data_IF_725451002451
#
_entry.id   IF_725451002451
#
_cell.length_a   1.000
_cell.length_b   1.000
_cell.length_c   1.000
_cell.angle_alpha   90.00
_cell.angle_beta   90.00
_cell.angle_gamma   90.00
#
_symmetry.space_group_name_H-M   'P 1'
#
loop_
_entity.id
_entity.type
_entity.pdbx_description
1 polymer ?
#
# COMPACT_ATOMS: atom_id res chain seq x y z
N UNK A 1 -6.58 -30.72 42.30
CA UNK A 1 -7.17 -29.46 42.01
C UNK A 1 -5.76 -28.29 41.48
N UNK A 2 -5.27 -28.07 42.58
CA UNK A 2 -3.91 -27.38 42.27
C UNK A 2 -2.61 -28.07 41.44
N UNK A 3 -2.54 -29.38 41.72
CA UNK A 3 -1.36 -30.27 40.34
C UNK A 3 -1.91 -30.32 39.47
N UNK A 4 -3.52 -30.26 38.97
CA UNK A 4 -4.37 -30.30 37.47
C UNK A 4 -4.02 -28.57 36.99
N UNK A 5 -3.13 -27.36 37.76
CA UNK A 5 -3.64 -26.33 37.45
C UNK A 5 -1.92 -25.72 37.01
N UNK A 6 -0.68 -26.37 37.41
CA UNK A 6 0.61 -26.48 37.22
C UNK A 6 0.91 -27.22 35.87
N UNK A 7 0.19 -28.38 35.12
CA UNK A 7 -0.06 -29.03 34.24
C UNK A 7 -0.17 -28.34 32.86
N UNK A 8 -1.55 -27.30 33.41
CA UNK A 8 -1.70 -26.50 32.17
C UNK A 8 -1.05 -24.92 31.67
N UNK A 9 -0.33 -24.85 33.08
CA UNK A 9 0.68 -23.84 32.58
C UNK A 9 1.74 -24.02 32.12
N UNK A 10 2.23 -25.51 31.82
CA UNK A 10 3.40 -26.10 30.89
C UNK A 10 2.80 -26.61 29.59
N UNK A 11 1.60 -26.02 29.12
CA UNK A 11 1.39 -25.91 27.68
C UNK A 11 1.99 -25.22 27.30
N UNK A 12 3.45 -25.15 26.99
CA UNK A 12 4.26 -23.55 26.19
C UNK A 12 2.97 -22.95 25.13
N UNK A 13 2.97 -22.34 25.87
CA UNK A 13 3.28 -20.76 24.66
C UNK A 13 4.85 -21.28 23.55
N UNK A 14 4.05 -22.48 22.56
CA UNK A 14 4.86 -22.66 21.67
C UNK A 14 4.55 -21.16 20.51
N UNK A 15 5.75 -20.06 20.60
CA UNK A 15 5.69 -19.53 19.81
C UNK A 15 6.09 -20.13 18.52
N UNK A 16 4.92 -19.95 17.41
CA UNK A 16 4.80 -20.46 16.04
C UNK A 16 6.42 -20.56 15.64
N UNK A 17 6.73 -21.84 15.68
CA UNK A 17 7.87 -22.20 14.98
C UNK A 17 8.22 -21.16 14.30
N UNK A 18 8.90 -20.71 13.73
CA UNK A 18 9.94 -19.75 13.40
C UNK A 18 9.65 -19.95 12.20
N UNK A 19 9.22 -19.44 10.84
CA UNK A 19 8.90 -19.93 9.35
C UNK A 19 10.34 -19.39 9.15
N UNK A 20 11.33 -20.01 8.52
CA UNK A 20 12.22 -19.62 7.96
C UNK A 20 11.87 -18.55 6.59
N UNK A 21 12.55 -17.11 6.79
CA UNK A 21 12.45 -16.13 5.74
C UNK A 21 12.08 -16.82 4.63
N UNK A 22 11.34 -16.15 3.54
CA UNK A 22 11.53 -16.81 2.14
C UNK A 22 13.04 -16.35 1.63
N UNK A 23 13.19 -17.04 0.79
CA UNK A 23 14.45 -17.01 0.20
C UNK A 23 14.34 -15.56 -1.01
N UNK A 24 15.03 -15.13 -1.71
CA UNK A 24 14.80 -14.59 -3.24
C UNK A 24 14.43 -15.23 -4.05
N UNK A 25 14.60 -16.40 -4.41
CA UNK A 25 14.18 -17.55 -5.13
C UNK A 25 12.93 -17.74 -5.30
N UNK A 26 12.92 -18.16 -4.24
CA UNK A 26 11.09 -18.46 -3.61
C UNK A 26 10.03 -17.15 -3.90
N UNK A 27 10.50 -15.77 -3.46
CA UNK A 27 9.56 -14.55 -3.45
C UNK A 27 9.38 -14.84 -5.65
N UNK A 28 11.03 -15.06 -6.22
CA UNK A 28 10.74 -14.87 -7.81
C UNK A 28 9.49 -16.25 -8.05
N UNK A 29 9.54 -16.97 -7.84
CA UNK A 29 8.53 -17.88 -7.90
C UNK A 29 7.38 -17.90 -7.96
N UNK A 30 7.20 -17.40 -6.98
CA UNK A 30 5.65 -16.39 -6.67
C UNK A 30 5.37 -15.51 -7.37
N UNK A 31 6.18 -14.27 -7.72
CA UNK A 31 5.67 -13.47 -8.46
C UNK A 31 5.24 -13.78 -10.00
N UNK A 32 6.11 -14.77 -10.35
CA UNK A 32 5.68 -15.12 -11.54
C UNK A 32 4.24 -15.61 -11.79
N UNK A 33 3.83 -16.32 -10.63
CA UNK A 33 2.46 -17.29 -10.59
C UNK A 33 1.08 -15.78 -10.51
N UNK A 34 1.95 -14.20 -9.95
CA UNK A 34 0.96 -13.06 -10.09
C UNK A 34 0.87 -12.23 -11.02
N UNK A 35 -0.14 -12.34 -11.75
CA UNK A 35 -0.15 -11.49 -12.82
C UNK A 35 -0.44 -9.78 -13.02
N UNK A 36 0.49 -9.71 -12.28
CA UNK A 36 0.95 -7.98 -11.84
C UNK A 36 1.89 -7.39 -13.28
N UNK A 37 1.04 -6.16 -13.91
CA UNK A 37 2.20 -5.10 -14.56
C UNK A 37 3.64 -4.81 -14.30
N UNK A 38 3.25 -4.00 -13.11
CA UNK A 38 4.68 -3.70 -12.26
C UNK A 38 5.49 -4.61 -12.49
N UNK A 39 5.42 -6.08 -12.41
CA UNK A 39 6.46 -7.29 -12.29
C UNK A 39 7.61 -7.42 -13.68
N UNK A 40 6.94 -6.75 -15.14
CA UNK A 40 7.75 -6.58 -15.98
C UNK A 40 8.60 -5.33 -15.92
N UNK A 41 8.19 -4.27 -15.10
CA UNK A 41 9.24 -3.45 -15.02
C UNK A 41 10.10 -3.31 -13.90
N UNK A 42 10.44 -4.58 -13.00
CA UNK A 42 11.42 -4.57 -12.14
C UNK A 42 13.20 -4.04 -12.43
N UNK A 43 13.71 -4.87 -13.54
CA UNK A 43 14.90 -4.45 -13.88
C UNK A 43 15.29 -3.41 -14.25
N UNK A 44 13.81 -2.57 -15.13
CA UNK A 44 14.24 -1.46 -15.50
C UNK A 44 13.90 -0.38 -14.35
N UNK A 45 13.54 -0.49 -13.49
CA UNK A 45 12.83 0.29 -11.90
C UNK A 45 14.34 0.33 -11.52
N UNK A 46 14.81 -0.58 -11.31
CA UNK A 46 15.77 -0.62 -10.39
C UNK A 46 17.38 -0.28 -10.99
N UNK A 47 17.29 -0.51 -12.44
CA UNK A 47 18.65 -0.04 -13.33
C UNK A 47 18.44 1.50 -13.46
N UNK A 48 17.04 2.07 -13.38
CA UNK A 48 16.84 3.73 -13.60
C UNK A 48 16.70 4.16 -12.32
N UNK A 49 16.24 3.97 -11.33
CA UNK A 49 16.57 4.54 -10.08
C UNK A 49 17.87 4.87 -9.63
N UNK A 50 18.65 3.58 -9.96
CA UNK A 50 20.22 3.67 -10.05
C UNK A 50 20.61 5.04 -10.04
N UNK A 51 20.63 4.96 -11.80
CA UNK A 51 21.01 5.98 -12.60
C UNK A 51 21.10 7.63 -12.04
N UNK A 52 19.45 7.70 -11.75
CA UNK A 52 18.61 8.95 -12.35
C UNK A 52 18.73 9.61 -10.43
N UNK A 53 18.86 8.65 -9.59
CA UNK A 53 18.33 8.93 -7.75
C UNK A 53 16.89 9.17 -7.38
N UNK A 54 16.03 10.10 -8.54
CA UNK A 54 14.55 10.40 -8.67
C UNK A 54 13.78 9.81 -9.80
N UNK A 55 13.07 8.85 -9.48
CA UNK A 55 12.32 8.55 -10.43
C UNK A 55 10.75 8.68 -10.11
N UNK A 56 9.94 9.38 -11.43
CA UNK A 56 8.53 9.45 -11.06
C UNK A 56 7.56 8.08 -11.80
N UNK A 57 7.27 7.17 -11.02
CA UNK A 57 6.89 6.12 -11.80
C UNK A 57 5.21 6.36 -11.67
N UNK A 58 4.51 6.31 -12.48
CA UNK A 58 3.33 6.19 -13.60
C UNK A 58 2.93 5.12 -13.62
N UNK A 59 1.81 4.42 -12.97
CA UNK A 59 0.85 2.86 -13.29
C UNK A 59 0.05 3.18 -12.82
N UNK A 60 -1.31 2.75 -13.39
CA UNK A 60 -2.67 2.36 -12.78
C UNK A 60 -3.05 2.09 -11.44
N UNK A 61 -3.96 2.16 -10.65
CA UNK A 61 -4.27 1.53 -9.48
C UNK A 61 -4.56 0.10 -10.02
N UNK A 62 -3.74 -1.04 -8.96
CA UNK A 62 -3.97 -1.93 -9.41
C UNK A 62 -2.66 -2.81 -9.61
N UNK A 63 -2.13 -1.65 -10.22
CA UNK A 63 -0.89 -2.61 -11.20
C UNK A 63 0.15 -3.38 -10.19
N UNK A 64 0.24 -2.57 -9.41
CA UNK A 64 1.08 -3.35 -8.01
C UNK A 64 2.19 -2.63 -7.76
N UNK A 65 2.24 -1.45 -7.94
CA UNK A 65 2.92 -0.22 -7.08
C UNK A 65 3.31 -0.64 -6.07
N UNK A 66 2.36 -0.18 -5.09
CA UNK A 66 3.03 -0.24 -2.91
C UNK A 66 2.86 -1.23 -2.98
N UNK A 67 3.07 -2.55 -3.50
CA UNK A 67 3.31 -3.84 -2.81
C UNK A 67 5.01 -4.42 -3.44
N UNK A 68 5.23 -4.22 -4.84
CA UNK A 68 6.42 -4.66 -5.35
C UNK A 68 7.76 -3.58 -5.35
N UNK A 69 7.36 -2.11 -5.62
CA UNK A 69 8.04 -1.07 -5.37
C UNK A 69 9.08 -0.85 -4.49
N UNK A 70 8.68 -1.40 -3.18
CA UNK A 70 9.77 -1.24 -1.91
C UNK A 70 10.03 -2.62 -1.81
N UNK A 71 9.70 -3.64 -2.33
CA UNK A 71 10.29 -5.01 -2.34
C UNK A 71 11.15 -4.97 -3.28
N UNK A 72 11.04 -4.62 -4.26
CA UNK A 72 12.33 -4.45 -5.20
C UNK A 72 13.61 -3.40 -5.00
N UNK A 73 12.97 -2.64 -3.92
CA UNK A 73 13.70 -1.76 -3.27
C UNK A 73 15.17 -2.18 -2.66
N UNK A 74 13.97 -3.27 -1.33
CA UNK A 74 14.81 -3.55 -0.91
C UNK A 74 15.56 -4.56 -1.27
N UNK A 75 15.40 -5.36 -2.09
CA UNK A 75 16.13 -6.50 -2.43
C UNK A 75 17.54 -5.80 -3.55
N UNK A 76 17.45 -4.81 -4.01
CA UNK A 76 18.39 -4.42 -4.83
C UNK A 76 19.17 -3.29 -4.26
N UNK A 77 18.47 -2.16 -3.45
CA UNK A 77 19.39 -1.40 -3.07
C UNK A 77 19.93 -1.57 -1.35
N UNK A 78 19.21 -2.85 -0.70
CA UNK A 78 19.82 -3.51 0.52
C UNK A 78 19.06 -1.75 1.70
N UNK A 79 19.77 -1.89 2.83
CA UNK A 79 18.90 -1.12 3.89
C UNK A 79 17.70 -0.38 3.98
N UNK A 80 16.94 0.27 4.59
CA UNK A 80 15.65 0.92 4.65
C UNK A 80 14.98 1.52 3.85
N UNK A 81 13.90 0.69 3.31
CA UNK A 81 13.08 1.46 2.29
C UNK A 81 11.68 1.96 2.86
N UNK A 82 11.81 3.05 3.02
CA UNK A 82 10.69 3.72 3.61
C UNK A 82 9.67 4.16 2.80
N UNK A 83 8.00 3.25 2.67
CA UNK A 83 7.45 3.57 1.58
C UNK A 83 5.80 4.63 2.45
N UNK A 84 6.10 5.96 1.69
CA UNK A 84 4.82 6.55 2.61
C UNK A 84 3.53 6.21 2.15
N UNK A 85 2.03 6.26 2.72
CA UNK A 85 1.12 6.33 2.75
C UNK A 85 0.23 7.65 2.93
N UNK A 86 -0.97 8.41 2.09
CA UNK A 86 -1.69 9.27 3.02
C UNK A 86 -2.69 9.02 3.81
N UNK A 87 -2.88 7.23 3.77
CA UNK A 87 -4.19 6.68 4.75
C UNK A 87 -3.38 5.73 5.50
N UNK A 88 -3.93 5.98 6.41
CA UNK A 88 -3.52 4.69 7.74
C UNK A 88 -3.61 3.32 7.10
N UNK A 89 -5.25 3.30 6.74
CA UNK A 89 -5.77 1.50 6.33
C UNK A 89 -4.94 1.31 5.18
N UNK A 90 -4.57 2.13 4.61
CA UNK A 90 -3.37 1.49 3.49
C UNK A 90 -2.32 1.24 4.02
N UNK A 91 -1.60 1.85 4.60
CA UNK A 91 0.02 1.70 5.23
C UNK A 91 -0.39 0.13 6.21
N UNK A 92 -0.81 -0.10 6.80
CA UNK A 92 -1.70 -1.42 7.58
C UNK A 92 -1.66 -2.19 6.60
N UNK A 93 -2.37 -1.93 5.81
CA UNK A 93 -2.64 -3.25 5.01
C UNK A 93 -1.64 -3.58 3.63
N UNK A 94 -0.95 -2.81 3.97
CA UNK A 94 -0.08 -2.70 2.64
C UNK A 94 1.47 -3.68 3.51
N UNK A 95 1.35 -2.96 4.87
CA UNK A 95 2.85 -3.48 5.40
C UNK A 95 1.96 -5.12 5.50
N UNK A 96 0.80 -5.64 5.93
CA UNK A 96 0.35 -6.93 6.20
C UNK A 96 0.68 -7.87 4.89
N UNK A 97 0.25 -7.16 3.97
CA UNK A 97 -0.08 -7.39 2.36
C UNK A 97 1.40 -7.96 2.39
N UNK A 98 2.53 -7.17 2.10
CA UNK A 98 3.88 -7.36 1.87
C UNK A 98 4.72 -8.29 2.99
N UNK A 99 3.88 -8.18 4.35
CA UNK A 99 5.12 -9.00 5.05
C UNK A 99 4.94 -10.58 4.71
N UNK A 100 3.73 -10.98 4.44
CA UNK A 100 3.25 -12.38 3.86
C UNK A 100 3.78 -12.55 2.15
N UNK A 101 3.74 -11.61 1.29
CA UNK A 101 4.33 -11.87 -0.02
C UNK A 101 5.93 -11.71 0.50
N UNK A 102 6.69 -10.99 1.41
CA UNK A 102 8.25 -10.90 1.37
C UNK A 102 8.94 -12.24 2.28
N UNK A 103 8.76 -12.32 3.39
CA UNK A 103 8.70 -13.48 4.02
C UNK A 103 7.76 -14.71 4.61
N UNK A 104 6.56 -14.26 4.65
CA UNK A 104 5.33 -15.26 5.11
C UNK A 104 4.81 -15.37 5.82
N UNK A 105 5.58 -14.29 6.75
CA UNK A 105 5.55 -14.06 8.30
C UNK A 105 4.54 -12.66 8.65
N UNK A 106 4.13 -12.99 9.73
CA UNK A 106 3.72 -11.45 10.43
C UNK A 106 4.25 -10.31 10.11
N UNK A 107 3.93 -8.90 10.26
CA UNK A 107 4.37 -7.97 10.44
C UNK A 107 5.25 -7.31 11.35
N UNK A 108 6.20 -7.00 11.63
CA UNK A 108 7.41 -6.24 12.69
C UNK A 108 8.41 -7.47 12.99
N UNK A 109 8.85 -8.11 11.39
CA UNK A 109 10.24 -7.98 11.20
C UNK A 109 10.91 -8.04 10.22
N UNK A 110 10.96 -8.14 8.88
CA UNK A 110 11.48 -7.54 7.92
C UNK A 110 10.41 -6.20 7.44
N UNK A 111 9.00 -6.45 7.47
CA UNK A 111 8.19 -5.60 7.02
C UNK A 111 7.55 -4.97 8.01
N UNK A 112 7.64 -3.72 8.22
CA UNK A 112 6.72 -2.92 9.64
C UNK A 112 5.56 -1.66 9.16
N UNK A 113 5.16 -0.90 9.94
CA UNK A 113 4.14 0.08 10.00
C UNK A 113 4.62 0.84 10.68
N UNK A 114 3.97 2.42 10.55
CA UNK A 114 4.06 3.59 11.49
C UNK A 114 2.88 4.35 11.07
N UNK A 115 1.79 4.36 11.88
CA UNK A 115 0.84 5.15 11.68
C UNK A 115 0.11 5.88 12.99
N UNK A 116 0.17 7.48 13.22
CA UNK A 116 -0.26 8.22 13.68
C UNK A 116 0.66 7.49 15.62
N UNK A 117 -0.15 7.58 16.68
CA UNK A 117 0.57 6.77 17.75
C UNK A 117 0.77 5.53 17.88
N UNK A 118 -0.12 4.92 16.59
CA UNK A 118 -0.24 3.21 16.60
C UNK A 118 1.24 2.96 15.50
N UNK A 119 1.84 1.87 16.10
CA UNK A 119 3.36 1.45 15.69
C UNK A 119 3.08 0.14 15.96
N UNK A 120 3.40 -0.71 15.51
CA UNK A 120 3.89 -2.44 15.09
C UNK A 120 5.33 -2.75 14.85
N UNK A 121 5.93 -3.08 15.71
CA UNK A 121 7.38 -2.72 15.87
C UNK A 121 7.88 -2.25 16.78
N UNK A 122 7.03 -2.18 18.02
CA UNK A 122 7.47 -1.67 19.51
C UNK A 122 8.36 -2.14 20.03
N UNK A 123 9.65 -2.15 20.09
CA UNK A 123 10.15 -1.37 21.34
C UNK A 123 11.89 -0.83 20.54
N UNK A 124 12.11 0.63 21.31
CA UNK A 124 13.40 0.66 19.97
C UNK A 124 13.78 0.62 18.65
N UNK A 125 13.74 1.57 17.69
CA UNK A 125 14.83 1.76 16.51
C UNK A 125 15.25 0.74 15.77
N UNK A 126 14.68 0.33 14.72
CA UNK A 126 14.93 -0.96 13.86
C UNK A 126 14.13 -2.64 14.60
N UNK A 127 13.77 -3.12 13.76
CA UNK A 127 14.16 -4.63 14.21
C UNK A 127 15.12 -4.54 13.48
N UNK A 128 16.18 -5.08 14.12
CA UNK A 128 17.30 -5.46 13.01
C UNK A 128 16.98 -6.27 12.06
N UNK A 129 17.37 -6.08 10.86
CA UNK A 129 16.30 -6.75 9.79
C UNK A 129 15.07 -6.70 8.95
N UNK A 130 14.70 -5.27 9.57
CA UNK A 130 13.55 -4.55 8.66
C UNK A 130 14.11 -3.66 7.46
N UNK A 131 13.64 -4.52 6.35
CA UNK A 131 14.18 -3.91 5.15
C UNK A 131 13.18 -2.74 4.53
N UNK A 132 11.82 -3.28 5.13
CA UNK A 132 10.81 -1.86 4.64
C UNK A 132 9.74 -1.39 5.29
N UNK A 133 9.62 -0.26 5.76
CA UNK A 133 8.74 0.53 6.36
C UNK A 133 7.47 1.12 5.65
N UNK A 134 6.51 1.16 6.13
CA UNK A 134 4.65 1.54 5.61
C UNK A 134 4.65 2.66 6.91
N UNK A 135 4.50 4.02 6.11
CA UNK A 135 4.16 4.84 7.03
C UNK A 135 3.25 5.88 6.83
N UNK A 136 2.77 6.17 7.27
CA UNK A 136 1.66 7.88 7.08
C UNK A 136 2.87 9.29 7.16
N UNK A 137 2.35 9.74 5.56
CA UNK A 137 2.96 10.71 5.47
C UNK A 137 3.32 12.15 6.89
N UNK A 138 1.97 12.08 7.60
CA UNK A 138 2.45 12.83 8.67
C UNK A 138 3.15 12.18 9.87
N UNK A 139 2.79 10.50 10.30
CA UNK A 139 3.75 9.94 11.10
C UNK A 139 5.75 9.90 10.48
N UNK A 140 5.72 9.91 9.18
CA UNK A 140 7.04 10.03 8.52
C UNK A 140 7.50 11.49 8.83
N UNK A 141 7.09 12.56 9.03
CA UNK A 141 7.59 13.96 9.44
C UNK A 141 7.81 13.96 10.62
N UNK A 142 7.05 13.96 11.44
CA UNK A 142 7.15 13.65 13.21
C UNK A 142 8.06 12.68 13.55
N UNK A 143 8.12 11.33 13.30
CA UNK A 143 9.42 10.16 13.48
C UNK A 143 10.45 10.95 13.33
N UNK A 144 10.76 11.34 11.91
CA UNK A 144 12.02 12.28 11.35
C UNK A 144 12.48 13.27 12.22
N UNK A 145 11.71 14.08 12.92
CA UNK A 145 12.01 15.23 14.12
C UNK A 145 12.22 14.68 15.16
N UNK A 146 11.67 13.50 15.69
CA UNK A 146 11.94 12.84 17.04
C UNK A 146 13.35 11.48 16.81
N UNK A 147 13.41 11.06 15.92
CA UNK A 147 14.42 10.06 15.74
C UNK A 147 15.53 9.87 14.46
N UNK A 148 14.94 10.75 13.67
CA UNK A 148 16.07 10.92 12.48
C UNK A 148 15.64 9.67 11.44
N UNK A 149 14.55 9.27 11.14
CA UNK A 149 14.82 8.38 10.47
C UNK A 149 14.91 7.96 9.04
N UNK A 150 14.69 9.10 8.21
CA UNK A 150 15.26 9.06 6.92
C UNK A 150 16.66 9.32 6.74
N UNK A 151 17.86 9.60 8.01
CA UNK A 151 19.11 9.51 7.83
C UNK A 151 19.43 7.77 7.68
N UNK A 152 19.22 6.95 7.99
CA UNK A 152 19.15 5.58 7.71
C UNK A 152 18.20 4.90 6.98
N UNK A 153 17.20 5.90 5.78
CA UNK A 153 16.52 5.31 4.71
C UNK A 153 17.45 5.40 3.58
N UNK A 154 17.88 3.67 2.85
CA UNK A 154 18.27 3.76 1.54
C UNK A 154 17.43 4.13 0.50
N UNK A 155 15.81 4.36 0.51
CA UNK A 155 15.28 5.10 -0.65
C UNK A 155 13.87 4.67 0.41
N UNK A 156 13.13 6.30 -0.25
CA UNK A 156 12.02 6.92 -0.33
C UNK A 156 11.13 6.63 -0.94
N UNK A 157 9.98 6.12 -0.99
CA UNK A 157 8.88 5.92 -1.92
C UNK A 157 7.75 6.72 -1.13
N UNK A 158 7.38 7.79 -2.16
CA UNK A 158 6.28 8.50 -1.64
C UNK A 158 5.43 8.18 -2.52
N UNK A 159 4.32 7.82 -2.30
CA UNK A 159 3.27 7.01 -2.94
C UNK A 159 1.84 7.45 -2.51
N UNK A 160 1.44 7.66 -3.75
CA UNK A 160 -0.15 8.07 -4.14
C UNK A 160 0.33 9.62 -4.01
N UNK A 161 1.10 10.02 -4.47
CA UNK A 161 1.73 11.60 -4.49
C UNK A 161 0.47 12.18 -5.54
N UNK A 162 -0.79 11.88 -6.13
CA UNK A 162 -1.74 12.23 -6.39
C UNK A 162 -3.15 12.96 -5.42
N UNK A 163 -2.90 12.50 -4.46
CA UNK A 163 -3.62 13.35 -3.37
C UNK A 163 -3.60 14.21 -2.78
N UNK A 164 -2.12 15.02 -3.12
CA UNK A 164 -1.44 16.11 -2.90
C UNK A 164 -2.08 16.89 -1.48
N UNK A 165 -1.64 15.74 -0.25
CA UNK A 165 -2.00 16.37 1.10
C UNK A 165 -0.95 17.26 1.39
N UNK A 166 -1.27 17.98 2.19
CA UNK A 166 -0.17 19.22 2.80
C UNK A 166 1.29 18.15 3.64
N UNK A 167 1.22 16.98 4.01
CA UNK A 167 2.30 16.18 5.02
C UNK A 167 2.59 15.57 3.57
N UNK A 168 2.44 15.21 2.67
CA UNK A 168 2.68 14.80 0.91
C UNK A 168 3.54 15.73 0.55
N UNK A 169 3.41 17.21 0.37
CA UNK A 169 3.77 18.30 0.47
C UNK A 169 5.46 18.29 0.72
N UNK A 170 4.97 18.32 2.30
CA UNK A 170 6.30 18.16 3.33
C UNK A 170 7.36 17.35 2.85
N UNK A 171 6.50 15.97 2.72
CA UNK A 171 7.90 14.79 2.71
C UNK A 171 8.64 15.10 1.49
N UNK A 172 7.79 15.54 0.28
CA UNK A 172 8.41 15.95 -0.85
C UNK A 172 9.82 16.91 -0.47
N UNK A 173 9.31 17.98 0.00
CA UNK A 173 10.67 19.04 0.40
C UNK A 173 11.97 18.52 0.75
N UNK A 174 11.24 18.02 1.89
CA UNK A 174 12.64 17.08 3.11
C UNK A 174 13.43 16.01 1.82
N UNK A 175 12.88 15.52 0.78
CA UNK A 175 13.32 14.71 0.35
C UNK A 175 14.34 15.54 -0.35
N UNK A 176 13.80 16.43 -1.36
CA UNK A 176 14.64 17.09 -2.07
C UNK A 176 15.83 17.74 -1.49
N UNK A 177 15.72 18.33 0.10
CA UNK A 177 17.09 18.50 0.74
C UNK A 177 17.46 17.39 1.16
N UNK A 178 17.36 15.84 1.56
CA UNK A 178 18.14 14.83 1.96
C UNK A 178 19.02 14.66 0.34
N UNK A 179 18.40 14.47 -0.43
CA UNK A 179 19.13 14.51 -2.00
C UNK A 179 20.27 14.85 -2.24
N UNK A 180 20.31 16.36 -1.77
CA UNK A 180 21.93 16.90 -1.59
C UNK A 180 22.50 16.81 -0.34
N UNK A 181 22.09 16.79 0.71
CA UNK A 181 22.91 16.02 1.75
C UNK A 181 23.40 14.60 1.55
N UNK A 182 22.94 13.82 0.83
CA UNK A 182 23.08 12.75 0.45
C UNK A 182 23.24 12.41 -0.68
N UNK A 183 23.98 12.84 -1.36
CA UNK A 183 24.68 12.43 -2.84
C UNK A 183 24.96 11.08 -3.46
N UNK A 184 25.04 10.13 -2.64
CA UNK A 184 25.62 8.88 -3.05
C UNK A 184 24.50 7.80 -2.61
N UNK A 185 23.82 8.33 -1.62
CA UNK A 185 23.64 6.83 -1.02
C UNK A 185 21.94 6.55 -0.20
N UNK A 186 21.44 7.82 -1.12
CA UNK A 186 19.34 8.46 -1.21
C UNK A 186 18.75 8.50 -2.22
N UNK A 187 18.06 7.73 -2.27
CA UNK A 187 16.82 7.75 -3.55
C UNK A 187 15.36 7.79 -3.82
N UNK A 188 15.09 8.35 -4.17
CA UNK A 188 13.82 8.83 -4.46
C UNK A 188 12.75 8.50 -5.32
N UNK A 189 11.56 7.42 -4.72
CA UNK A 189 11.06 7.29 -5.90
C UNK A 189 9.30 8.08 -5.69
N UNK A 190 8.89 8.63 -6.79
CA UNK A 190 7.37 9.58 -6.39
C UNK A 190 6.14 8.53 -7.34
N UNK A 191 5.53 7.80 -6.81
CA UNK A 191 4.85 7.01 -6.56
C UNK A 191 3.42 7.60 -7.85
N UNK A 192 3.03 7.55 -8.53
CA UNK A 192 1.34 8.28 -8.59
C UNK A 192 0.71 7.57 -9.76
N UNK A 193 -0.21 7.65 -9.35
CA UNK A 193 -1.60 6.52 -10.76
C UNK A 193 -2.03 7.79 -11.77
N UNK A 194 -2.56 9.32 -11.26
CA UNK A 194 -3.09 9.94 -12.18
C UNK A 194 -2.53 11.40 -12.25
N UNK A 195 -1.64 11.56 -12.06
CA UNK A 195 -0.55 12.70 -11.91
C UNK A 195 -0.27 12.91 -13.53
N UNK A 196 -0.26 14.36 -14.15
CA UNK A 196 0.47 15.15 -14.80
C UNK A 196 2.23 14.50 -14.03
N UNK A 197 3.19 14.15 -14.61
CA UNK A 197 4.29 14.42 -14.01
C UNK A 197 4.68 15.36 -14.41
N UNK A 198 4.99 16.66 -15.09
CA UNK A 198 5.88 17.75 -15.01
C UNK A 198 6.00 18.45 -13.82
N UNK A 199 4.73 18.27 -12.95
CA UNK A 199 4.93 19.34 -11.86
C UNK A 199 6.48 18.70 -10.86
N UNK A 200 6.55 16.94 -10.83
CA UNK A 200 7.17 16.63 -10.68
C UNK A 200 8.45 16.53 -10.89
N UNK A 201 8.74 16.66 -12.10
CA UNK A 201 9.91 16.72 -13.19
C UNK A 201 10.07 18.28 -12.67
N UNK A 202 9.48 19.40 -12.85
CA UNK A 202 9.82 21.05 -12.86
C UNK A 202 10.32 21.07 -11.25
N UNK A 203 10.14 20.26 -10.01
CA UNK A 203 10.01 20.75 -8.49
C UNK A 203 11.38 19.54 -8.43
N UNK A 204 11.94 18.84 -8.95
CA UNK A 204 13.56 17.83 -9.20
C UNK A 204 14.40 18.54 -9.89
N UNK A 205 13.83 19.50 -11.25
CA UNK A 205 14.68 19.95 -12.02
C UNK A 205 15.39 18.64 -12.69
N UNK A 206 13.94 17.40 -13.15
CA UNK A 206 14.58 16.49 -13.82
C UNK A 206 13.78 16.25 -15.42
N UNK A 207 14.16 15.87 -16.58
CA UNK A 207 13.45 15.73 -17.79
C UNK A 207 12.44 14.15 -17.34
N UNK A 208 11.96 14.19 -18.88
CA UNK A 208 10.62 13.46 -18.97
C UNK A 208 11.65 11.71 -18.92
N UNK A 209 13.01 11.93 -19.30
CA UNK A 209 13.50 10.49 -18.98
C UNK A 209 13.72 10.17 -17.73
N UNK A 210 13.12 10.67 -16.45
CA UNK A 210 12.84 10.35 -15.10
C UNK A 210 11.28 9.68 -14.81
N UNK A 211 10.62 9.79 -16.13
CA UNK A 211 9.40 9.14 -15.79
C UNK A 211 9.42 6.98 -16.02
N UNK A 212 9.04 6.94 -15.29
CA UNK A 212 8.48 5.09 -15.54
C UNK A 212 7.45 5.18 -15.63
N UNK A 213 6.78 4.64 -16.91
CA UNK A 213 5.82 4.68 -17.36
C UNK A 213 5.36 2.86 -17.67
N UNK A 214 4.47 2.52 -16.72
CA UNK A 214 4.35 1.04 -16.21
C UNK A 214 2.86 0.85 -16.67
N UNK A 215 2.66 0.43 -18.04
CA UNK A 215 1.09 0.58 -18.72
C UNK A 215 0.10 -0.67 -17.82
N UNK A 216 -0.58 0.11 -17.74
CA UNK A 216 -1.76 -0.85 -16.60
C UNK A 216 -2.79 -1.76 -17.63
N UNK A 217 -3.49 -3.01 -17.07
CA UNK A 217 -4.40 -3.37 -17.69
C UNK A 217 -5.45 -3.08 -17.86
N UNK A 218 -6.06 -1.63 -19.03
CA UNK A 218 -7.14 -1.60 -19.09
C UNK A 218 -8.46 -2.82 -19.91
N UNK A 219 -8.99 -2.91 -18.99
CA UNK A 219 -10.49 -3.54 -19.68
C UNK A 219 -11.42 -2.79 -19.94
N UNK A 220 -12.36 -2.84 -20.84
CA UNK A 220 -13.32 -2.28 -21.59
C UNK A 220 -14.14 -2.28 -20.26
N UNK A 221 -14.44 -0.91 -20.13
CA UNK A 221 -15.61 -0.11 -18.69
C UNK A 221 -16.65 -0.13 -20.46
N UNK A 222 -17.93 -0.60 -19.29
CA UNK A 222 -19.47 -0.13 -20.28
C UNK A 222 -19.39 1.01 -19.24
N UNK A 223 -20.23 1.81 -19.75
CA UNK A 223 -20.83 3.16 -18.82
C UNK A 223 -22.19 3.25 -18.97
N UNK A 224 -22.82 2.79 -18.25
CA UNK A 224 -24.53 3.16 -18.16
C UNK A 224 -24.96 4.04 -17.22
N UNK A 225 -25.42 5.18 -17.95
CA UNK A 225 -26.08 6.09 -16.86
C UNK A 225 -28.02 5.43 -16.94
N UNK A 226 -27.87 5.84 -15.45
CA UNK A 226 -29.83 5.49 -14.73
C UNK A 226 -30.10 6.84 -14.60
N UNK A 227 -31.23 7.57 -15.47
CA UNK A 227 -31.89 8.76 -14.44
C UNK A 227 -32.38 8.98 -13.56
N UNK A 228 -32.44 10.26 -13.55
CA UNK A 228 -32.19 10.63 -11.91
C UNK A 228 -33.42 10.01 -10.72
N UNK A 229 -33.92 9.43 -9.82
CA UNK A 229 -35.05 9.55 -8.84
C UNK A 229 -35.55 10.10 -7.98
N UNK A 230 -36.50 10.37 -7.60
CA UNK A 230 -37.19 10.79 -6.39
C UNK A 230 -36.45 10.19 -5.18
N UNK A 231 -36.09 8.63 -5.30
CA UNK A 231 -35.68 7.96 -4.02
C UNK A 231 -34.36 8.33 -3.46
N UNK A 232 -33.99 8.19 -2.13
CA UNK A 232 -32.67 8.23 -1.90
C UNK A 232 -31.68 7.97 -2.72
N UNK A 233 -30.11 8.40 -2.48
CA UNK A 233 -29.09 7.68 -3.07
C UNK A 233 -29.20 6.24 -2.13
N UNK A 234 -29.22 5.90 -1.12
CA UNK A 234 -29.35 4.63 -0.51
C UNK A 234 -30.18 3.77 -1.51
N UNK A 235 -31.48 3.96 -1.55
CA UNK A 235 -32.43 3.09 -2.30
C UNK A 235 -33.15 3.46 -3.81
N UNK A 236 -32.14 3.80 -4.10
CA UNK A 236 -31.66 3.56 -5.65
C UNK A 236 -30.22 2.89 -6.02
N UNK A 237 -29.01 3.01 -5.16
CA UNK A 237 -28.48 2.20 -5.41
C UNK A 237 -28.67 0.87 -5.13
N UNK A 238 -29.32 0.16 -4.11
CA UNK A 238 -29.94 -0.86 -4.00
C UNK A 238 -31.24 -1.73 -5.02
N UNK A 239 -31.67 -0.31 -5.41
CA UNK A 239 -32.80 -0.88 -6.46
C UNK A 239 -32.00 -1.68 -7.64
N UNK A 240 -30.96 -0.80 -8.11
CA UNK A 240 -29.74 -1.03 -9.20
C UNK A 240 -29.25 -2.22 -8.77
N UNK A 241 -28.86 -2.59 -7.86
CA UNK A 241 -28.01 -3.87 -7.09
C UNK A 241 -28.72 -5.20 -7.61
N UNK A 242 -29.98 -4.62 -7.21
CA UNK A 242 -31.21 -5.89 -7.52
C UNK A 242 -31.71 -6.44 -8.83
N UNK A 243 -31.74 -4.66 -10.26
CA UNK A 243 -31.93 -4.92 -11.46
C UNK A 243 -30.45 -5.56 -12.11
N UNK A 244 -29.11 -5.55 -11.80
CA UNK A 244 -28.11 -6.06 -12.51
C UNK A 244 -27.77 -7.11 -11.53
N UNK A 245 -28.35 -7.43 -10.65
CA UNK A 245 -27.99 -9.02 -9.67
C UNK A 245 -28.19 -9.90 -10.59
N UNK A 246 -28.91 -10.61 -11.40
CA UNK A 246 -29.01 -11.73 -12.44
C UNK A 246 -28.29 -11.28 -13.90
N UNK A 247 -27.43 -10.23 -14.10
CA UNK A 247 -26.52 -9.87 -15.38
C UNK A 247 -25.66 -10.08 -14.82
N UNK A 248 -25.10 -9.99 -14.18
CA UNK A 248 -23.93 -9.83 -13.90
C UNK A 248 -23.29 -10.96 -12.81
N UNK A 249 -21.96 -11.76 -13.34
CA UNK A 249 -21.37 -12.75 -12.48
C UNK A 249 -19.93 -12.19 -11.86
N UNK A 250 -20.08 -11.98 -10.17
CA UNK A 250 -18.81 -11.34 -9.65
C UNK A 250 -19.07 -10.32 -8.68
N UNK A 251 -18.02 -9.73 -8.02
CA UNK A 251 -18.04 -8.82 -6.96
C UNK A 251 -18.87 -7.25 -7.81
N UNK A 252 -19.79 -6.65 -6.49
CA UNK A 252 -20.15 -5.30 -6.75
C UNK A 252 -19.44 -4.58 -5.85
N UNK A 253 -18.46 -3.48 -6.43
CA UNK A 253 -18.34 -2.17 -5.21
C UNK A 253 -19.64 -1.22 -5.80
N UNK A 254 -19.80 -0.90 -4.81
CA UNK A 254 -20.77 0.47 -4.47
C UNK A 254 -19.69 1.71 -3.49
N UNK A 255 -20.35 2.99 -4.54
CA UNK A 255 -19.53 3.94 -4.14
C UNK A 255 -20.54 4.53 -2.78
N UNK A 256 -20.51 4.87 -1.68
CA UNK A 256 -21.74 5.53 -1.27
C UNK A 256 -21.44 7.15 -0.31
N UNK A 257 -21.88 8.02 -0.10
CA UNK A 257 -21.56 9.50 0.41
C UNK A 257 -20.77 9.05 1.85
N UNK A 258 -21.19 8.01 2.81
CA UNK A 258 -20.67 8.08 3.77
C UNK A 258 -20.92 6.92 4.70
N UNK A 259 -20.67 6.39 5.99
CA UNK A 259 -20.64 5.58 6.75
C UNK A 259 -22.52 5.38 7.47
N UNK A 260 -23.05 6.18 7.01
CA UNK A 260 -24.41 6.09 7.55
C UNK A 260 -25.08 5.43 6.44
N UNK A 261 -25.16 6.09 5.21
CA UNK A 261 -25.51 5.66 3.97
C UNK A 261 -25.02 4.01 3.43
N UNK A 262 -23.52 4.04 3.69
CA UNK A 262 -23.53 2.47 3.52
C UNK A 262 -24.17 1.33 5.21
N UNK A 263 -24.08 1.54 5.97
CA UNK A 263 -24.81 1.24 6.90
C UNK A 263 -26.52 0.53 6.39
N UNK A 264 -27.07 1.68 6.09
CA UNK A 264 -28.48 1.99 5.56
C UNK A 264 -28.54 0.97 4.27
N UNK A 265 -27.61 0.88 3.00
CA UNK A 265 -27.54 0.23 1.90
C UNK A 265 -27.75 -1.48 2.59
N UNK A 266 -26.22 -1.91 3.45
CA UNK A 266 -26.59 -3.47 3.34
C UNK A 266 -27.77 -3.63 4.39
N UNK A 267 -28.02 -2.73 5.49
CA UNK A 267 -29.39 -3.27 6.13
C UNK A 267 -30.44 -3.29 5.03
N UNK A 268 -30.39 -2.43 3.75
CA UNK A 268 -31.51 -2.70 3.15
C UNK A 268 -31.21 -3.78 2.46
N UNK A 269 -30.15 -3.96 1.88
CA UNK A 269 -29.75 -4.83 0.87
C UNK A 269 -30.20 -6.19 1.48
N UNK A 270 -29.62 -6.50 2.83
CA UNK A 270 -29.67 -7.80 3.45
C UNK A 270 -30.92 -8.27 3.76
N UNK A 271 -31.88 -6.97 3.58
CA UNK A 271 -33.34 -7.85 3.90
C UNK A 271 -34.19 -8.63 2.43
N UNK A 272 -33.64 -8.10 1.36
CA UNK A 272 -34.21 -8.85 0.34
C UNK A 272 -33.05 -9.69 -0.23
N UNK A 273 -31.84 -10.02 0.33
CA UNK A 273 -30.44 -10.61 0.04
C UNK A 273 -30.78 -12.09 -0.82
N UNK A 274 -30.24 -11.84 -2.33
CA UNK A 274 -30.44 -13.09 -2.52
C UNK A 274 -29.08 -14.31 -1.87
N UNK A 275 -29.95 -15.65 -2.16
CA UNK A 275 -28.60 -16.59 -1.42
C UNK A 275 -27.54 -16.71 -0.98
N UNK A 276 -26.74 -16.40 -2.55
CA UNK A 276 -25.40 -16.42 -2.45
C UNK A 276 -24.56 -15.11 -2.70
N UNK A 277 -25.10 -14.33 -1.79
CA UNK A 277 -25.03 -13.00 -1.86
C UNK A 277 -24.48 -12.86 -0.31
N UNK A 278 -23.28 -11.79 -0.80
CA UNK A 278 -22.68 -11.60 1.26
C UNK A 278 -22.73 -9.97 1.20
N UNK A 279 -23.02 -8.97 1.79
CA UNK A 279 -23.41 -7.34 1.54
C UNK A 279 -21.77 -7.38 2.72
N UNK A 280 -20.46 -6.78 2.34
CA UNK A 280 -19.27 -6.45 3.13
C UNK A 280 -19.08 -4.87 2.85
N UNK A 281 -18.94 -4.59 4.15
CA UNK A 281 -18.51 -3.21 4.01
C UNK A 281 -17.01 -2.82 4.35
N UNK A 282 -16.27 -2.23 3.07
CA UNK A 282 -15.09 -2.23 2.76
C UNK A 282 -14.79 -0.68 3.82
N UNK A 283 -13.88 -0.43 4.69
CA UNK A 283 -13.71 0.08 5.66
C UNK A 283 -12.41 0.42 5.20
N UNK A 284 -11.87 1.66 4.24
CA UNK A 284 -11.07 2.77 4.03
C UNK A 284 -10.67 3.73 4.60
#
# INVERSE_FOLDING_TARGET
LQQQQQENNNRELQLPISKPLKSIEQRQIERQNTPLPILAAKDEFCRRLQKERVLVVRAETGSGKSTQLPQYAAEYFGGLVVCTQPRVIAAISLARRVANEYDGISVGKSVGYRVGHASVGKDNNRVPGTDILYVTDAALVQENQESGVLRDTRVLIIDEAHERSLYTDIVIGMAKLLLKMRPTDFYVVISSATVDPSKFLDFFQLTDSSVLNVPGRLYDVYIDYVPNSRDSIVEHAVSILFKLYDQFQGHTLVFLPGAREIQQAIDLFNRKIPKNCVALKLII
#
